data_IF_584896767133
#
_entry.id   IF_584896767133
#
_cell.length_a   1.000
_cell.length_b   1.000
_cell.length_c   1.000
_cell.angle_alpha   90.00
_cell.angle_beta   90.00
_cell.angle_gamma   90.00
#
_symmetry.space_group_name_H-M   'P 1'
#
loop_
_entity.id
_entity.type
_entity.pdbx_description
1 polymer ?
#
# COMPACT_ATOMS: atom_id res chain seq x y z
N UNK A 1 6.05 -0.46 14.45
CA UNK A 1 4.80 0.45 13.54
C UNK A 1 5.03 1.89 13.79
N UNK A 2 5.40 2.77 13.11
CA UNK A 2 5.81 4.15 12.73
C UNK A 2 5.02 3.86 11.32
N UNK A 3 3.90 3.25 11.19
CA UNK A 3 2.91 2.94 9.60
C UNK A 3 1.91 4.05 9.27
N UNK A 4 1.35 4.83 9.99
CA UNK A 4 0.52 5.36 9.57
C UNK A 4 0.83 6.82 9.40
N UNK A 5 2.22 6.98 9.49
CA UNK A 5 2.22 8.62 8.74
C UNK A 5 2.45 8.20 7.50
N UNK A 6 3.21 6.79 7.12
CA UNK A 6 3.19 6.28 5.89
C UNK A 6 2.31 6.31 5.08
N UNK A 7 0.92 6.02 5.57
CA UNK A 7 0.16 6.03 4.94
C UNK A 7 -1.00 6.50 4.41
N UNK A 8 -0.62 7.66 4.90
CA UNK A 8 -1.58 9.30 4.98
C UNK A 8 -0.62 9.74 3.65
N UNK A 9 -0.96 9.45 2.37
CA UNK A 9 0.31 9.63 1.44
C UNK A 9 -1.17 11.22 0.48
N UNK A 10 -0.41 11.43 -0.29
CA UNK A 10 -0.58 12.36 -1.56
C UNK A 10 -1.89 11.82 -2.11
N UNK A 11 -2.29 10.98 -2.12
CA UNK A 11 -3.38 10.38 -2.99
C UNK A 11 -4.66 10.83 -2.31
N UNK A 12 -4.86 11.03 -0.78
CA UNK A 12 -5.68 11.29 -0.20
C UNK A 12 -6.07 12.70 -0.09
N UNK A 13 -5.28 13.54 -0.80
CA UNK A 13 -5.46 15.12 -0.48
C UNK A 13 -5.21 15.07 -1.99
N UNK A 14 -4.58 14.78 -3.28
CA UNK A 14 -5.00 15.42 -4.39
C UNK A 14 -5.61 14.38 -5.51
N UNK A 15 -6.11 13.54 -5.18
CA UNK A 15 -6.98 12.38 -6.15
C UNK A 15 -8.70 13.03 -5.35
N UNK A 16 -8.22 12.70 -3.74
CA UNK A 16 -10.11 12.92 -3.30
C UNK A 16 -11.33 13.48 -4.16
N UNK A 17 -10.40 14.83 -4.13
CA UNK A 17 -11.59 15.77 -4.70
C UNK A 17 -11.81 15.56 -5.82
N UNK A 18 -10.63 15.03 -6.76
CA UNK A 18 -10.77 14.84 -8.24
C UNK A 18 -11.99 13.35 -8.27
N UNK A 19 -11.93 12.48 -7.39
CA UNK A 19 -12.88 11.45 -7.40
C UNK A 19 -14.05 11.66 -7.14
N UNK A 20 -14.05 12.46 -5.96
CA UNK A 20 -15.42 13.04 -5.56
C UNK A 20 -16.36 13.44 -6.95
N UNK A 21 -15.65 14.54 -7.32
CA UNK A 21 -15.80 15.45 -8.48
C UNK A 21 -16.64 14.43 -10.24
N UNK A 22 -15.62 13.63 -10.37
CA UNK A 22 -15.97 12.76 -11.38
C UNK A 22 -16.59 11.38 -11.48
N UNK A 23 -17.09 10.88 -9.84
CA UNK A 23 -17.29 9.86 -9.64
C UNK A 23 -18.62 9.76 -8.43
N UNK A 24 -19.11 10.72 -7.73
CA UNK A 24 -20.07 10.96 -7.43
C UNK A 24 -19.51 10.71 -5.72
N UNK A 25 -20.25 11.43 -4.65
CA UNK A 25 -19.58 11.09 -3.02
C UNK A 25 -19.57 9.43 -2.68
N UNK A 26 -21.10 8.88 -3.24
CA UNK A 26 -21.20 7.54 -3.04
C UNK A 26 -20.33 6.69 -3.47
N UNK A 27 -20.09 6.65 -4.95
CA UNK A 27 -19.15 6.09 -5.37
C UNK A 27 -17.46 5.76 -5.17
N UNK A 28 -17.17 7.02 -4.48
CA UNK A 28 -15.90 7.48 -3.71
C UNK A 28 -16.07 7.13 -2.28
N UNK A 29 -16.87 7.02 -1.52
CA UNK A 29 -17.47 6.51 -0.46
C UNK A 29 -17.26 4.96 -0.54
N UNK A 30 -17.62 4.09 -1.50
CA UNK A 30 -17.72 2.65 -1.86
C UNK A 30 -16.46 2.36 -1.95
N UNK A 31 -15.56 2.90 -3.21
CA UNK A 31 -14.09 2.57 -3.13
C UNK A 31 -13.43 2.51 -2.41
N UNK A 32 -13.56 3.74 -1.49
CA UNK A 32 -12.55 3.96 -0.41
C UNK A 32 -12.77 2.38 0.86
N UNK A 33 -13.99 2.25 1.16
CA UNK A 33 -14.19 0.79 2.01
C UNK A 33 -14.18 -0.50 1.22
N UNK A 34 -14.28 -0.24 0.25
CA UNK A 34 -13.79 -1.59 -0.54
C UNK A 34 -12.62 -2.06 -0.74
N UNK A 35 -11.78 -0.74 -0.84
CA UNK A 35 -10.09 -0.77 -0.65
C UNK A 35 -9.70 -1.04 1.02
N UNK A 36 -10.27 -0.53 1.83
CA UNK A 36 -10.08 -0.78 3.30
C UNK A 36 -9.76 -2.18 3.40
N UNK A 37 -11.35 -2.81 2.76
CA UNK A 37 -11.38 -3.80 3.37
C UNK A 37 -10.37 -4.76 2.33
N UNK A 38 -10.12 -5.00 1.69
CA UNK A 38 -8.75 -5.43 0.97
C UNK A 38 -7.37 -5.28 1.58
N UNK A 39 -7.17 -4.25 1.93
CA UNK A 39 -5.47 -3.93 2.80
C UNK A 39 -6.01 -4.34 4.24
N UNK A 40 -7.14 -4.48 4.70
CA UNK A 40 -7.23 -4.88 5.98
C UNK A 40 -6.35 -6.59 6.19
N UNK A 41 -7.49 -7.34 5.12
CA UNK A 41 -7.02 -8.76 4.68
C UNK A 41 -6.02 -8.65 5.05
N UNK A 42 -4.69 -8.17 3.65
CA UNK A 42 -3.71 -8.47 3.61
C UNK A 42 -2.84 -7.91 5.30
N UNK A 43 -3.40 -6.83 5.81
CA UNK A 43 -2.54 -6.68 7.22
C UNK A 43 -2.75 -7.55 7.99
N UNK A 44 -3.92 -8.28 8.56
CA UNK A 44 -4.15 -9.55 9.43
C UNK A 44 -3.42 -10.40 8.72
N UNK A 45 -3.33 -11.14 7.49
CA UNK A 45 -2.61 -12.22 7.50
C UNK A 45 -1.02 -12.19 7.22
N UNK A 46 -0.69 -10.80 7.14
CA UNK A 46 0.63 -10.34 7.52
C UNK A 46 1.02 -10.40 8.62
N UNK A 47 0.30 -9.55 9.24
CA UNK A 47 0.36 -10.31 11.25
C UNK A 47 0.21 -11.25 11.29
N UNK A 48 -0.68 -11.87 10.95
CA UNK A 48 -0.66 -13.25 11.89
C UNK A 48 0.44 -14.29 11.57
N UNK A 49 1.06 -14.49 9.68
CA UNK A 49 2.06 -15.05 9.39
C UNK A 49 3.54 -14.39 10.48
N UNK A 50 3.54 -13.02 10.49
CA UNK A 50 4.90 -12.64 11.16
C UNK A 50 4.56 -12.77 12.78
N UNK A 51 3.51 -12.96 13.66
CA UNK A 51 3.38 -13.88 14.57
C UNK A 51 3.51 -15.30 15.19
N UNK A 52 3.34 -15.81 13.64
CA UNK A 52 4.11 -17.55 13.88
C UNK A 52 4.98 -17.61 13.35
N UNK A 53 5.75 -16.79 12.80
CA UNK A 53 7.16 -16.71 12.93
C UNK A 53 8.10 -15.13 12.14
N UNK A 54 8.21 -14.72 13.67
CA UNK A 54 9.20 -13.45 13.36
C UNK A 54 10.27 -13.64 13.17
N UNK A 55 10.57 -13.23 11.30
CA UNK A 55 11.57 -13.39 10.78
C UNK A 55 12.15 -11.86 10.52
N UNK A 56 13.61 -11.82 10.41
CA UNK A 56 14.17 -10.62 10.20
C UNK A 56 13.86 -11.06 8.68
N UNK A 57 13.38 -9.81 7.87
CA UNK A 57 12.87 -10.02 6.07
C UNK A 57 11.63 -9.59 5.78
N UNK A 58 10.75 -9.15 6.80
CA UNK A 58 9.56 -8.87 6.52
C UNK A 58 8.45 -9.91 5.43
N UNK A 59 8.03 -9.41 4.48
CA UNK A 59 6.53 -9.93 3.78
C UNK A 59 7.39 -10.10 2.85
N UNK A 60 8.18 -10.23 2.34
CA UNK A 60 8.92 -10.58 0.92
C UNK A 60 9.41 -11.93 1.36
N UNK A 61 10.23 -11.96 2.76
CA UNK A 61 10.88 -13.68 3.32
C UNK A 61 9.63 -14.31 3.46
N UNK A 62 8.56 -13.64 4.20
CA UNK A 62 7.26 -14.57 4.23
C UNK A 62 6.43 -15.49 3.25
N UNK A 63 6.48 -14.22 2.08
CA UNK A 63 6.14 -14.73 0.61
C UNK A 63 7.28 -15.98 -0.04
N UNK A 64 8.88 -15.59 0.47
CA UNK A 64 9.42 -16.68 -0.29
C UNK A 64 9.09 -18.41 0.67
N UNK A 65 9.04 -17.97 1.72
CA UNK A 65 8.76 -19.29 2.46
C UNK A 65 7.84 -20.15 2.49
N UNK A 66 6.33 -19.41 2.15
CA UNK A 66 5.10 -20.07 2.34
C UNK A 66 4.06 -19.86 1.33
N UNK A 67 4.86 -19.33 0.09
CA UNK A 67 3.74 -19.40 -1.32
C UNK A 67 5.51 -20.40 -2.37
N UNK A 68 6.27 -19.83 -2.61
CA UNK A 68 7.23 -19.54 -3.14
C UNK A 68 8.15 -18.83 -3.62
N UNK A 69 9.52 -19.03 -3.89
CA UNK A 69 10.01 -18.81 -3.86
C UNK A 69 10.36 -17.29 -5.20
N UNK A 70 9.98 -18.18 -6.63
CA UNK A 70 9.82 -17.26 -7.70
C UNK A 70 8.60 -15.93 -7.07
N UNK A 71 8.08 -15.93 -6.60
CA UNK A 71 6.80 -15.05 -6.22
C UNK A 71 7.30 -14.51 -4.66
N UNK A 72 8.42 -14.69 -3.96
CA UNK A 72 8.86 -14.21 -3.53
C UNK A 72 10.13 -12.92 -4.23
N UNK A 73 10.79 -13.35 -4.53
CA UNK A 73 11.79 -12.49 -5.88
C UNK A 73 10.94 -11.31 -6.35
N UNK A 74 9.43 -12.04 -7.30
CA UNK A 74 9.15 -11.07 -7.85
C UNK A 74 8.08 -9.86 -7.16
N UNK A 75 7.62 -9.83 -5.77
CA UNK A 75 7.23 -9.20 -4.75
C UNK A 75 8.05 -8.19 -3.88
N UNK A 76 9.70 -8.88 -3.82
CA UNK A 76 10.60 -7.76 -3.68
C UNK A 76 10.55 -6.55 -4.74
N UNK A 77 10.79 -7.34 -6.09
CA UNK A 77 11.03 -6.25 -6.94
C UNK A 77 10.18 -5.07 -7.03
N UNK A 78 8.84 -5.72 -7.33
CA UNK A 78 7.53 -4.90 -7.42
C UNK A 78 7.69 -3.50 -6.20
N UNK A 79 7.84 -4.54 -5.18
CA UNK A 79 8.09 -3.34 -3.98
C UNK A 79 9.23 -2.23 -4.43
N UNK A 80 10.61 -2.18 -4.18
CA UNK A 80 11.39 -1.97 -4.70
C UNK A 80 10.80 -1.17 -5.65
N UNK A 81 10.29 -1.18 -6.87
CA UNK A 81 9.73 -0.63 -8.12
C UNK A 81 8.83 0.52 -7.53
N UNK A 82 7.90 -0.10 -6.94
CA UNK A 82 7.15 0.83 -5.97
C UNK A 82 7.48 2.24 -5.26
N UNK A 83 8.56 1.50 -4.61
CA UNK A 83 8.90 2.68 -3.31
C UNK A 83 10.33 3.59 -4.42
N UNK A 84 10.68 3.05 -5.55
CA UNK A 84 11.46 4.06 -6.45
C UNK A 84 10.40 5.05 -7.06
N UNK A 85 9.39 4.71 -7.60
CA UNK A 85 8.27 5.82 -8.30
C UNK A 85 7.49 6.58 -7.24
N UNK A 86 7.20 6.04 -5.78
CA UNK A 86 6.91 6.90 -5.38
C UNK A 86 7.37 8.19 -4.75
N UNK A 87 8.85 8.04 -4.69
CA UNK A 87 9.55 9.13 -3.83
C UNK A 87 9.23 10.00 -5.18
N UNK A 88 9.53 10.27 -6.15
CA UNK A 88 9.42 11.70 -7.01
C UNK A 88 8.06 12.00 -7.46
N UNK A 89 6.83 10.85 -7.57
CA UNK A 89 5.63 11.12 -7.49
C UNK A 89 4.98 11.97 -6.30
N UNK A 90 5.68 11.92 -5.16
CA UNK A 90 5.47 12.96 -3.95
C UNK A 90 6.08 13.79 -3.86
N UNK A 91 7.29 13.91 -4.68
CA UNK A 91 8.17 14.97 -5.10
C UNK A 91 6.89 16.10 -5.95
N UNK A 92 6.36 15.51 -7.01
CA UNK A 92 5.75 16.08 -8.11
C UNK A 92 4.46 16.91 -7.35
N UNK A 93 3.62 15.88 -6.52
CA UNK A 93 2.51 16.21 -5.67
C UNK A 93 2.89 17.32 -5.24
N UNK A 94 3.71 17.38 -4.14
CA UNK A 94 4.24 18.73 -3.09
C UNK A 94 4.51 20.01 -4.34
N UNK A 95 4.98 19.73 -5.38
CA UNK A 95 5.17 20.47 -6.06
C UNK A 95 4.08 20.94 -6.97
N UNK A 96 3.12 20.69 -7.09
CA UNK A 96 1.57 21.11 -7.45
C UNK A 96 0.80 21.55 -6.75
N UNK A 97 0.77 21.42 -5.12
CA UNK A 97 0.07 21.80 -3.80
C UNK A 97 0.45 23.04 -3.30
N UNK A 98 2.20 23.65 -3.27
CA UNK A 98 2.49 24.54 -3.36
C UNK A 98 2.59 25.44 -4.27
#
# INVERSE_FOLDING_TARGET
>A
MVAVAGMIGTGLFLSSGQVIASADPVAALLAYTLMGFVTAGVAYTTGEITAFMPSTGGFVRHATKFVEPALGAATGWNFWYTMAINMPAEISAAATLV
#
